data_IF_329325355866
#
_entry.id   IF_329325355866
#
_cell.length_a   1.000
_cell.length_b   1.000
_cell.length_c   1.000
_cell.angle_alpha   90.00
_cell.angle_beta   90.00
_cell.angle_gamma   90.00
#
_symmetry.space_group_name_H-M   'P 1'
#
loop_
_entity.id
_entity.type
_entity.pdbx_description
1 polymer ?
#
# COMPACT_ATOMS: atom_id res chain seq x y z
N UNK A 1 -38.18 22.00 -17.75
CA UNK A 1 -37.50 20.94 -17.51
C UNK A 1 -38.38 19.56 -17.06
N UNK A 2 -38.28 18.31 -18.58
CA UNK A 2 -39.33 17.33 -18.31
C UNK A 2 -38.74 16.39 -17.15
N UNK A 3 -40.05 15.88 -16.47
CA UNK A 3 -39.75 15.08 -15.19
C UNK A 3 -38.33 13.94 -15.92
N UNK A 4 -38.38 13.49 -16.99
CA UNK A 4 -37.48 12.97 -17.82
C UNK A 4 -35.85 13.02 -17.80
N UNK A 5 -35.99 14.85 -17.42
CA UNK A 5 -34.63 15.19 -17.14
C UNK A 5 -33.98 15.21 -16.23
N UNK A 6 -34.75 15.15 -14.73
CA UNK A 6 -34.80 14.93 -13.53
C UNK A 6 -34.49 13.45 -13.32
N UNK A 7 -34.94 12.43 -13.61
CA UNK A 7 -34.76 10.91 -13.69
C UNK A 7 -33.37 10.54 -13.67
N UNK A 8 -33.11 11.06 -15.60
CA UNK A 8 -31.45 10.48 -15.66
C UNK A 8 -30.47 11.68 -14.78
N UNK A 9 -30.66 12.76 -14.45
CA UNK A 9 -29.80 13.54 -13.39
C UNK A 9 -29.55 12.26 -12.47
N UNK A 10 -30.62 12.00 -11.55
CA UNK A 10 -30.49 10.88 -10.54
C UNK A 10 -29.99 9.72 -10.90
N UNK A 11 -30.36 9.02 -11.64
CA UNK A 11 -29.46 7.84 -12.23
C UNK A 11 -27.62 8.43 -12.65
N UNK A 12 -27.77 9.12 -13.59
CA UNK A 12 -26.23 9.45 -13.63
C UNK A 12 -25.61 9.58 -12.13
N UNK A 13 -25.58 10.41 -11.10
CA UNK A 13 -25.71 10.80 -9.75
C UNK A 13 -25.34 9.37 -8.95
N UNK A 14 -26.09 8.50 -9.13
CA UNK A 14 -26.20 6.80 -8.91
C UNK A 14 -25.25 6.63 -9.23
N UNK A 15 -25.16 6.26 -10.93
CA UNK A 15 -23.79 5.90 -11.52
C UNK A 15 -22.49 5.89 -11.08
N UNK A 16 -22.18 7.50 -10.51
CA UNK A 16 -21.15 8.13 -10.42
C UNK A 16 -20.63 7.68 -9.03
N UNK A 17 -21.99 7.76 -7.88
CA UNK A 17 -21.50 6.94 -6.90
C UNK A 17 -21.05 5.92 -6.87
N UNK A 18 -21.83 5.35 -7.30
CA UNK A 18 -21.10 3.65 -7.45
C UNK A 18 -19.94 3.21 -7.97
N UNK A 19 -19.89 3.69 -9.20
CA UNK A 19 -18.06 3.65 -9.65
C UNK A 19 -17.49 4.26 -8.46
N UNK A 20 -17.70 5.36 -8.03
CA UNK A 20 -17.03 5.94 -6.93
C UNK A 20 -16.25 5.51 -5.49
N UNK A 21 -17.66 4.33 -5.53
CA UNK A 21 -17.44 3.74 -4.41
C UNK A 21 -16.78 1.93 -4.31
N UNK A 22 -16.97 2.03 -5.57
CA UNK A 22 -15.99 0.56 -6.42
C UNK A 22 -14.21 0.90 -6.81
N UNK A 23 -14.55 2.11 -7.07
CA UNK A 23 -13.19 2.72 -7.08
C UNK A 23 -12.17 2.82 -5.45
N UNK A 24 -12.92 3.03 -4.67
CA UNK A 24 -12.86 3.56 -3.23
C UNK A 24 -12.20 2.07 -2.34
N UNK A 25 -13.08 1.40 -2.81
CA UNK A 25 -13.07 -0.50 -2.44
C UNK A 25 -12.20 -1.21 -3.35
N UNK A 26 -11.89 -0.79 -4.40
CA UNK A 26 -10.68 -1.29 -4.90
C UNK A 26 -9.07 -1.14 -4.43
N UNK A 27 -9.00 0.10 -3.87
CA UNK A 27 -7.82 1.05 -3.45
C UNK A 27 -7.61 0.42 -2.29
N UNK A 28 -8.26 -0.01 -1.50
CA UNK A 28 -8.20 -1.00 0.01
C UNK A 28 -7.42 -2.13 0.16
N UNK A 29 -7.88 -2.74 -1.21
CA UNK A 29 -7.42 -3.89 -0.91
C UNK A 29 -6.06 -3.75 -1.98
N UNK A 30 -5.16 -3.50 -2.51
CA UNK A 30 -4.37 -3.54 -3.19
C UNK A 30 -3.72 -2.63 -1.88
N UNK A 31 -3.85 -1.76 -1.12
CA UNK A 31 -3.08 -1.34 -0.20
C UNK A 31 -2.86 -2.68 0.73
N UNK A 32 -4.03 -3.10 1.38
CA UNK A 32 -3.37 -4.62 2.01
C UNK A 32 -2.51 -5.24 1.94
N UNK A 33 -2.39 -5.53 0.38
CA UNK A 33 -1.69 -6.50 -0.51
C UNK A 33 -0.62 -5.90 -0.50
N UNK A 34 0.03 -4.90 -0.41
CA UNK A 34 1.05 -3.93 -0.13
C UNK A 34 1.69 -4.43 0.99
N UNK A 35 0.77 -3.90 1.76
CA UNK A 35 1.02 -4.45 3.44
C UNK A 35 1.56 -5.75 4.05
N UNK A 36 1.16 -6.95 3.39
CA UNK A 36 1.27 -7.68 3.57
C UNK A 36 2.55 -8.22 3.40
N UNK A 37 2.28 -7.84 1.52
CA UNK A 37 4.07 -8.08 0.69
C UNK A 37 5.19 -7.73 2.00
N UNK A 38 4.87 -5.99 2.18
CA UNK A 38 5.94 -5.87 3.10
C UNK A 38 6.53 -6.69 4.27
N UNK A 39 5.24 -6.95 5.09
CA UNK A 39 5.51 -7.74 6.53
C UNK A 39 6.36 -9.27 6.11
N UNK A 40 5.78 -10.18 5.28
CA UNK A 40 6.43 -11.07 4.46
C UNK A 40 7.98 -10.74 4.41
N UNK A 41 8.40 -9.66 4.07
CA UNK A 41 9.82 -9.48 3.87
C UNK A 41 10.43 -9.29 4.70
N UNK A 42 9.73 -8.82 6.30
CA UNK A 42 10.52 -8.42 7.03
C UNK A 42 10.84 -9.66 7.99
N UNK A 43 10.05 -10.56 7.83
CA UNK A 43 10.19 -12.26 8.34
C UNK A 43 10.78 -13.26 7.75
N UNK A 44 11.12 -12.92 6.28
CA UNK A 44 12.01 -13.24 5.60
C UNK A 44 13.58 -13.76 6.36
N UNK A 45 14.07 -14.78 6.39
CA UNK A 45 15.34 -15.03 6.59
C UNK A 45 16.58 -14.31 6.34
N UNK A 46 16.40 -13.96 4.83
CA UNK A 46 17.17 -14.00 3.79
C UNK A 46 16.52 -13.42 3.32
N UNK A 47 15.25 -12.11 2.90
CA UNK A 47 15.08 -11.43 1.54
C UNK A 47 15.92 -10.77 0.39
N UNK A 48 15.59 -10.81 -0.57
CA UNK A 48 16.23 -10.58 -1.58
C UNK A 48 16.47 -8.80 -1.82
N UNK A 49 17.48 -8.20 -1.89
CA UNK A 49 17.81 -7.13 -1.76
C UNK A 49 16.87 -6.42 -2.77
N UNK A 50 16.76 -6.87 -4.16
CA UNK A 50 16.00 -6.24 -5.21
C UNK A 50 14.45 -6.45 -5.18
N UNK A 51 14.22 -6.93 -3.90
CA UNK A 51 12.55 -7.15 -3.58
C UNK A 51 12.04 -6.25 -2.76
N UNK A 52 13.22 -5.82 -1.47
CA UNK A 52 13.06 -4.90 -0.54
C UNK A 52 13.31 -3.88 -1.12
N UNK A 53 13.54 -3.21 -2.10
CA UNK A 53 13.67 -2.11 -3.14
C UNK A 53 12.33 -2.04 -3.63
N UNK A 54 11.86 -3.17 -4.05
CA UNK A 54 10.74 -2.84 -4.96
C UNK A 54 9.43 -2.96 -3.99
N UNK A 55 9.29 -3.36 -2.80
CA UNK A 55 8.65 -3.39 -2.20
C UNK A 55 8.58 -1.38 -0.95
N UNK A 56 9.31 -1.13 -0.86
CA UNK A 56 9.52 0.21 -0.66
C UNK A 56 9.18 1.09 -1.64
N UNK A 57 9.46 1.11 -3.14
CA UNK A 57 8.70 1.41 -4.22
C UNK A 57 7.37 1.81 -4.00
N UNK A 58 6.81 0.43 -3.99
CA UNK A 58 5.48 0.32 -4.24
C UNK A 58 5.05 0.60 -2.59
N UNK A 59 5.46 0.81 -1.35
CA UNK A 59 4.45 1.12 -0.34
C UNK A 59 4.51 2.94 -0.63
N UNK A 60 5.70 3.51 -1.20
CA UNK A 60 6.05 5.01 -1.49
C UNK A 60 4.39 5.15 -2.37
N UNK A 61 4.66 4.27 -3.41
CA UNK A 61 3.42 4.61 -4.27
C UNK A 61 2.14 4.69 -4.06
N UNK A 62 1.68 3.36 -3.37
CA UNK A 62 0.23 2.99 -2.55
C UNK A 62 -0.10 3.51 -1.91
N UNK A 63 1.01 4.05 -0.74
CA UNK A 63 1.37 5.04 0.50
C UNK A 63 0.89 6.62 -0.15
N UNK A 64 0.83 6.81 -1.48
CA UNK A 64 0.19 7.49 -1.78
C UNK A 64 0.15 9.05 -1.50
N UNK A 65 0.85 10.23 -1.68
CA UNK A 65 1.04 11.94 -1.75
C UNK A 65 0.66 12.48 -0.37
N UNK A 66 -0.32 11.90 0.83
CA UNK A 66 -0.69 12.61 1.50
C UNK A 66 -0.12 12.01 3.03
N UNK A 67 0.66 10.85 2.57
CA UNK A 67 2.00 10.53 4.37
C UNK A 67 0.55 10.65 5.60
N UNK A 68 -0.34 9.76 5.63
CA UNK A 68 -1.63 9.90 6.57
C UNK A 68 -1.44 8.43 6.87
N UNK A 69 -1.26 7.63 5.77
CA UNK A 69 -0.89 6.00 6.59
C UNK A 69 0.00 5.61 7.54
N UNK A 70 0.26 6.07 8.40
CA UNK A 70 1.79 5.90 9.29
C UNK A 70 2.20 4.58 9.45
N UNK A 71 1.71 3.27 9.01
CA UNK A 71 1.76 2.11 8.75
C UNK A 71 2.91 2.05 8.18
N UNK A 72 2.59 2.66 6.37
CA UNK A 72 3.33 2.34 5.26
C UNK A 72 4.38 3.39 5.63
N UNK A 73 4.46 4.36 6.33
CA UNK A 73 5.84 4.74 6.65
C UNK A 73 6.82 4.22 7.50
N UNK A 74 6.17 3.26 8.68
CA UNK A 74 6.78 2.46 9.67
C UNK A 74 7.21 1.75 8.93
N UNK A 75 6.50 1.10 8.10
CA UNK A 75 7.06 -0.35 7.03
C UNK A 75 8.60 0.08 5.88
N UNK A 76 7.97 1.36 5.52
CA UNK A 76 8.98 1.80 4.64
C UNK A 76 10.44 1.93 5.18
N UNK A 77 10.29 2.60 6.73
CA UNK A 77 11.73 2.82 7.66
C UNK A 77 11.77 1.35 8.03
N UNK A 78 11.49 0.62 8.46
CA UNK A 78 11.90 -1.23 8.91
C UNK A 78 12.39 -1.37 7.45
N UNK A 79 11.64 -1.54 6.19
CA UNK A 79 12.45 -2.21 4.95
C UNK A 79 13.62 -1.52 4.66
N UNK A 80 13.78 -0.15 4.72
CA UNK A 80 15.27 0.42 4.59
C UNK A 80 16.46 0.37 5.59
N UNK A 81 15.59 0.07 6.78
CA UNK A 81 16.86 -0.38 7.75
C UNK A 81 17.36 -1.80 7.87
N UNK A 82 16.24 -2.49 7.11
CA UNK A 82 16.71 -4.46 6.44
C UNK A 82 17.79 -3.80 5.56
N UNK A 83 17.20 -3.27 4.60
CA UNK A 83 18.19 -3.52 3.38
C UNK A 83 19.23 -3.16 3.49
N UNK A 84 20.10 -1.70 4.81
CA UNK A 84 20.82 -1.21 5.35
C UNK A 84 21.87 -2.37 5.63
N UNK A 85 21.26 -3.07 6.35
CA UNK A 85 22.00 -4.04 7.19
C UNK A 85 22.21 -4.84 6.22
N UNK A 86 21.32 -5.56 5.20
CA UNK A 86 21.67 -6.74 4.31
C UNK A 86 23.33 -5.90 3.22
N UNK A 87 23.11 -4.66 2.81
CA UNK A 87 23.22 -4.18 2.34
C UNK A 87 25.50 -3.50 2.88
N UNK A 88 25.39 -3.84 4.01
CA UNK A 88 26.56 -2.93 5.16
C UNK A 88 27.12 -4.69 5.66
N UNK A 89 26.39 -5.60 5.88
CA UNK A 89 26.78 -6.94 6.85
C UNK A 89 26.78 -8.27 5.58
N UNK A 90 26.35 -8.07 4.58
CA UNK A 90 25.88 -9.05 3.87
C UNK A 90 25.13 -10.12 4.10
N UNK A 91 24.60 -10.18 5.71
CA UNK A 91 24.15 -10.83 6.63
C UNK A 91 22.40 -10.42 7.12
N UNK A 92 21.59 -10.81 7.11
CA UNK A 92 20.56 -10.20 7.39
C UNK A 92 19.81 -10.04 8.77
N UNK A 93 19.37 -8.89 8.94
CA UNK A 93 18.78 -8.48 10.19
C UNK A 93 17.99 -10.00 11.39
N UNK A 94 18.43 -10.09 12.41
CA UNK A 94 17.16 -10.63 13.40
C UNK A 94 16.01 -9.59 13.67
N UNK A 95 15.17 -10.45 12.80
CA UNK A 95 13.60 -9.72 12.98
C UNK A 95 13.58 -8.70 14.43
N UNK A 96 13.39 -7.40 14.03
CA UNK A 96 12.94 -6.61 15.29
C UNK A 96 11.59 -6.34 15.52
N UNK A 97 10.20 -7.96 15.07
CA UNK A 97 9.32 -7.69 15.28
C UNK A 97 8.76 -8.13 16.61
N UNK A 98 9.25 -7.20 17.61
CA UNK A 98 8.56 -7.90 19.14
C UNK A 98 7.08 -7.86 19.02
N UNK A 99 6.19 -9.28 18.85
CA UNK A 99 4.82 -9.22 19.29
C UNK A 99 4.57 -8.64 20.49
#
# INVERSE_FOLDING_TARGET
>A
MQATDIIFFIALILVLAGVTYLLYRSEGSAKNKHKMTAYNLLEEKNPDPKKIKEAIRLLRLYGGHWRKDQEFVQLITLLSDLLYEIEKTGIPPKSRIKK
#
